data_IF_902374151618
#
_entry.id   IF_902374151618
#
_cell.length_a   1.000
_cell.length_b   1.000
_cell.length_c   1.000
_cell.angle_alpha   90.00
_cell.angle_beta   90.00
_cell.angle_gamma   90.00
#
_symmetry.space_group_name_H-M   'P 1'
#
loop_
_entity.id
_entity.type
_entity.pdbx_description
1 polymer ?
#
# COMPACT_ATOMS: atom_id res chain seq x y z
N UNK A 1 26.29 -17.59 -7.84
CA UNK A 1 24.90 -17.78 -7.86
C UNK A 1 24.20 -17.89 -6.40
N UNK A 2 24.72 -17.54 -5.25
CA UNK A 2 24.09 -17.18 -4.01
C UNK A 2 23.29 -16.05 -4.06
N UNK A 3 24.17 -14.95 -4.69
CA UNK A 3 23.83 -13.55 -4.40
C UNK A 3 22.03 -13.41 -4.48
N UNK A 4 21.82 -13.80 -5.98
CA UNK A 4 20.52 -13.99 -6.24
C UNK A 4 19.35 -14.12 -4.89
N UNK A 5 20.05 -15.37 -4.91
CA UNK A 5 18.55 -15.93 -3.62
C UNK A 5 18.33 -15.30 -2.79
N UNK A 6 19.16 -14.56 -1.88
CA UNK A 6 18.97 -13.54 -0.72
C UNK A 6 18.11 -12.44 -1.08
N UNK A 7 18.54 -11.70 -2.10
CA UNK A 7 17.68 -10.77 -3.45
C UNK A 7 16.22 -11.28 -3.13
N UNK A 8 15.65 -12.10 -3.56
CA UNK A 8 14.52 -12.49 -4.00
C UNK A 8 13.97 -12.66 -2.97
N UNK A 9 14.99 -13.42 -1.75
CA UNK A 9 13.74 -13.35 -0.97
C UNK A 9 13.45 -12.06 0.29
N UNK A 10 14.52 -10.91 0.58
CA UNK A 10 14.21 -9.75 0.71
C UNK A 10 12.95 -9.39 -0.16
N UNK A 11 13.09 -9.22 -1.40
CA UNK A 11 11.72 -9.02 -1.75
C UNK A 11 10.54 -9.40 -1.75
N UNK A 12 10.74 -10.89 -1.33
CA UNK A 12 9.15 -11.43 -1.18
C UNK A 12 9.03 -11.03 -0.11
N UNK A 13 9.74 -10.88 0.99
CA UNK A 13 9.47 -10.51 2.65
C UNK A 13 8.69 -9.25 2.69
N UNK A 14 8.96 -8.23 1.44
CA UNK A 14 8.90 -6.69 1.34
C UNK A 14 7.23 -6.83 0.62
N UNK A 15 7.17 -7.50 -0.15
CA UNK A 15 5.99 -7.79 -0.67
C UNK A 15 4.64 -8.36 0.32
N UNK A 16 5.19 -8.95 0.97
CA UNK A 16 4.32 -9.81 1.98
C UNK A 16 3.94 -8.77 3.04
N UNK A 17 4.99 -7.98 3.64
CA UNK A 17 5.31 -6.98 4.66
C UNK A 17 3.83 -5.74 4.32
N UNK A 18 4.62 -4.89 3.02
CA UNK A 18 3.80 -3.74 2.40
C UNK A 18 2.75 -4.39 1.69
N UNK A 19 2.32 -5.57 0.95
CA UNK A 19 1.15 -5.68 0.27
C UNK A 19 0.35 -6.42 1.33
N UNK A 20 0.67 -7.38 2.09
CA UNK A 20 -0.09 -7.95 3.03
C UNK A 20 -0.48 -7.29 3.83
N UNK A 21 0.26 -6.40 4.69
CA UNK A 21 -0.02 -5.91 6.23
C UNK A 21 -1.14 -4.09 5.48
N UNK A 22 -1.47 -4.05 4.13
CA UNK A 22 -2.32 -3.16 3.56
C UNK A 22 -3.72 -4.14 3.44
N UNK A 23 -3.66 -4.94 2.97
CA UNK A 23 -4.93 -5.63 3.10
C UNK A 23 -5.86 -5.99 4.07
N UNK A 24 -5.67 -6.25 5.60
CA UNK A 24 -6.24 -5.63 6.45
C UNK A 24 -6.72 -4.13 6.88
N UNK A 25 -5.88 -3.56 6.33
CA UNK A 25 -6.32 -1.87 6.26
C UNK A 25 -7.46 -1.55 5.37
N UNK A 26 -7.32 -2.18 4.20
CA UNK A 26 -8.07 -1.71 2.93
C UNK A 26 -8.98 -2.40 2.86
N UNK A 27 -9.59 -3.55 3.50
CA UNK A 27 -10.64 -4.70 3.72
C UNK A 27 -11.08 -4.07 5.09
N UNK A 28 -10.93 -3.55 5.73
CA UNK A 28 -11.02 -2.78 6.81
C UNK A 28 -11.98 -1.78 6.41
N UNK A 29 -11.20 -0.91 5.27
CA UNK A 29 -12.42 0.63 5.10
C UNK A 29 -13.15 0.15 4.05
N UNK A 30 -13.02 -1.20 3.44
CA UNK A 30 -14.31 -1.64 2.19
C UNK A 30 -15.43 -2.27 3.16
N UNK A 31 -14.87 -3.03 3.59
CA UNK A 31 -16.07 -4.20 4.32
C UNK A 31 -16.07 -4.19 5.75
N UNK A 32 -15.53 -3.23 6.89
CA UNK A 32 -15.15 -3.37 8.14
C UNK A 32 -14.81 -4.30 8.63
N UNK A 33 -14.01 -5.85 7.79
CA UNK A 33 -13.26 -6.60 8.35
C UNK A 33 -12.06 -6.14 9.36
N UNK A 34 -12.34 -7.17 10.48
CA UNK A 34 -10.69 -6.80 11.32
C UNK A 34 -11.25 -5.91 12.46
N UNK A 35 -12.42 -5.58 12.48
CA UNK A 35 -12.94 -4.07 13.29
C UNK A 35 -13.14 -3.06 12.39
N UNK A 36 -12.34 -3.31 11.26
CA UNK A 36 -12.61 -1.83 10.15
C UNK A 36 -13.61 -1.18 10.57
N UNK A 37 -13.68 0.35 10.19
CA UNK A 37 -14.66 1.08 9.78
C UNK A 37 -15.60 0.79 8.43
N UNK A 38 -15.70 0.53 7.80
CA UNK A 38 -16.23 -0.23 7.10
C UNK A 38 -16.25 1.11 6.13
N UNK A 39 -17.32 1.21 4.99
CA UNK A 39 -17.05 2.58 3.73
C UNK A 39 -17.85 3.79 4.54
N UNK A 40 -18.72 3.15 4.98
CA UNK A 40 -19.14 4.76 5.47
C UNK A 40 -18.31 5.50 6.43
N UNK A 41 -18.11 4.75 7.39
CA UNK A 41 -16.64 5.26 8.75
C UNK A 41 -15.58 5.92 8.39
N UNK A 42 -15.13 5.06 6.74
CA UNK A 42 -13.79 5.28 5.83
C UNK A 42 -14.35 6.55 5.12
N UNK A 43 -15.75 6.97 4.80
CA UNK A 43 -16.40 8.41 4.67
C UNK A 43 -16.04 8.99 5.84
N UNK A 44 -16.48 9.10 6.34
CA UNK A 44 -15.95 10.00 8.13
C UNK A 44 -14.77 10.41 8.63
N UNK A 45 -13.95 9.75 8.18
CA UNK A 45 -12.33 9.93 8.52
C UNK A 45 -12.01 10.77 7.35
N UNK A 46 -12.28 10.29 6.12
CA UNK A 46 -12.21 11.25 4.97
C UNK A 46 -12.51 13.01 4.86
N UNK A 47 -13.93 12.99 5.75
CA UNK A 47 -15.00 14.43 6.66
C UNK A 47 -13.31 14.93 7.20
N UNK A 48 -13.15 13.49 8.24
CA UNK A 48 -12.25 14.52 9.34
C UNK A 48 -10.77 15.03 8.78
N UNK A 49 -10.20 14.93 7.90
CA UNK A 49 -9.41 15.03 7.09
C UNK A 49 -9.84 16.69 6.17
N UNK A 50 -10.95 17.15 5.98
CA UNK A 50 -11.19 18.25 5.12
C UNK A 50 -11.20 17.27 3.44
N UNK A 51 -11.67 16.00 3.38
CA UNK A 51 -11.23 15.14 2.35
C UNK A 51 -12.78 15.03 1.57
N UNK A 52 -12.96 15.16 0.12
CA UNK A 52 -14.37 14.86 -0.23
C UNK A 52 -14.95 13.25 0.26
N UNK A 53 -16.07 13.12 0.72
CA UNK A 53 -16.23 11.87 0.86
C UNK A 53 -17.63 11.58 0.64
N UNK A 54 -18.05 12.13 -0.44
CA UNK A 54 -19.45 11.42 -1.82
C UNK A 54 -18.59 10.73 -2.32
N UNK A 55 -20.40 10.02 -2.69
CA UNK A 55 -20.06 8.86 -3.46
C UNK A 55 -19.50 9.09 -4.87
N UNK A 56 -18.41 8.46 -5.21
CA UNK A 56 -18.34 7.17 -5.04
C UNK A 56 -16.63 7.23 -4.90
N UNK A 57 -16.18 8.43 -4.36
CA UNK A 57 -14.90 8.41 -4.10
C UNK A 57 -14.08 7.63 -2.99
N UNK A 58 -15.05 7.15 -1.66
CA UNK A 58 -14.38 6.75 -0.61
C UNK A 58 -14.55 4.89 -1.10
N UNK A 59 -15.35 4.75 -1.60
CA UNK A 59 -15.21 3.44 -2.66
C UNK A 59 -14.03 3.02 -3.38
N UNK A 60 -13.88 4.01 -4.70
CA UNK A 60 -12.80 3.89 -5.49
C UNK A 60 -11.30 3.72 -4.64
N UNK A 61 -11.26 4.97 -3.45
CA UNK A 61 -9.75 4.90 -2.40
C UNK A 61 -10.13 3.36 -2.15
N UNK A 62 -10.89 2.69 -1.45
CA UNK A 62 -10.70 1.42 -0.57
C UNK A 62 -10.71 0.59 -2.07
N UNK A 63 -11.37 0.17 -2.76
CA UNK A 63 -11.32 -0.49 -4.38
C UNK A 63 -9.26 -0.56 -4.89
N UNK A 64 -8.78 0.74 -4.80
CA UNK A 64 -7.34 1.18 -4.98
C UNK A 64 -6.48 0.24 -3.95
N UNK A 65 -6.61 0.57 -2.73
CA UNK A 65 -5.81 -0.50 -1.57
C UNK A 65 -5.97 -1.41 -1.16
N UNK A 66 -7.25 -2.33 -2.04
CA UNK A 66 -7.08 -3.65 -1.82
C UNK A 66 -6.54 -4.20 -3.21
N UNK A 67 -6.98 -3.51 -4.44
CA UNK A 67 -6.18 -4.10 -5.68
C UNK A 67 -4.92 -3.69 -5.62
N UNK A 68 -4.69 -2.38 -5.18
CA UNK A 68 -2.43 -2.57 -4.92
C UNK A 68 -2.02 -3.46 -4.03
N UNK A 69 -2.72 -3.34 -3.06
CA UNK A 69 -2.33 -4.73 -1.88
C UNK A 69 -2.32 -5.98 -2.04
N UNK A 70 -3.08 -6.40 -3.00
CA UNK A 70 -3.30 -7.65 -3.23
C UNK A 70 -1.88 -7.98 -4.43
N UNK A 71 -1.75 -7.09 -5.15
CA UNK A 71 -0.97 -6.78 -6.28
C UNK A 71 0.43 -7.26 -5.75
N UNK A 72 0.68 -6.46 -5.27
CA UNK A 72 1.92 -6.09 -4.49
C UNK A 72 2.36 -7.17 -3.92
N UNK A 73 1.07 -7.67 -3.08
CA UNK A 73 1.81 -9.08 -2.72
C UNK A 73 1.84 -10.41 -3.51
N UNK A 74 1.04 -10.38 -3.89
CA UNK A 74 1.48 -11.72 -5.20
C UNK A 74 2.44 -11.33 -6.18
N UNK A 75 2.66 -10.39 -5.96
CA UNK A 75 4.02 -9.82 -7.31
C UNK A 75 3.13 -9.76 -8.45
N UNK A 76 2.15 -9.35 -8.81
CA UNK A 76 1.64 -9.09 -10.10
C UNK A 76 1.19 -7.71 -10.35
N UNK A 77 2.16 -7.09 -11.49
CA UNK A 77 2.08 -5.73 -11.95
C UNK A 77 2.86 -5.10 -11.05
N UNK A 78 3.65 -5.36 -10.32
CA UNK A 78 4.65 -4.86 -9.04
C UNK A 78 4.78 -3.50 -8.95
N UNK A 79 5.56 -3.12 -9.97
CA UNK A 79 5.82 -1.89 -10.07
C UNK A 79 4.64 -0.80 -10.16
N UNK A 80 3.35 -0.94 -10.86
CA UNK A 80 2.40 0.08 -10.92
C UNK A 80 1.52 0.26 -10.13
N UNK A 81 1.52 -1.25 -9.28
CA UNK A 81 0.68 -1.56 -7.95
C UNK A 81 1.11 -0.45 -6.70
N UNK A 82 3.03 -0.78 -6.73
CA UNK A 82 3.73 -0.46 -5.73
C UNK A 82 3.71 0.86 -5.80
N UNK A 83 3.54 1.82 -6.82
CA UNK A 83 3.54 2.98 -7.24
C UNK A 83 1.65 3.60 -6.88
N UNK A 84 1.29 2.77 -7.03
CA UNK A 84 -0.24 3.46 -6.79
C UNK A 84 -0.41 3.28 -5.01
N UNK A 85 0.01 1.83 -4.79
CA UNK A 85 -0.06 2.12 -2.78
C UNK A 85 1.21 3.04 -2.40
N UNK A 86 1.91 3.47 -2.75
CA UNK A 86 2.98 4.32 -2.69
C UNK A 86 2.47 5.92 -2.43
N UNK A 87 1.60 6.08 -3.86
CA UNK A 87 0.51 7.80 -3.89
C UNK A 87 -0.18 7.50 -2.73
N UNK A 88 -1.06 6.27 -2.30
CA UNK A 88 -2.09 6.34 -1.64
C UNK A 88 -1.34 6.58 -0.32
N UNK A 89 -0.40 5.69 0.23
CA UNK A 89 0.05 5.83 1.44
C UNK A 89 0.87 7.37 1.70
N UNK A 90 1.68 7.94 0.68
CA UNK A 90 2.67 9.06 0.52
C UNK A 90 1.61 10.25 0.83
N UNK A 91 0.07 10.21 0.30
CA UNK A 91 -1.29 10.74 0.72
C UNK A 91 -1.34 11.40 2.19
N UNK A 92 -1.57 9.76 3.00
CA UNK A 92 -1.27 9.84 4.08
C UNK A 92 0.04 10.84 5.04
N UNK A 93 1.12 10.19 4.87
CA UNK A 93 2.47 11.02 5.13
C UNK A 93 2.00 12.49 5.49
N UNK A 94 1.43 12.79 4.12
CA UNK A 94 0.93 14.67 4.17
C UNK A 94 -0.24 15.08 5.41
N UNK A 95 -1.14 14.37 5.73
CA UNK A 95 -2.14 14.07 6.41
C UNK A 95 -1.75 14.21 7.97
N UNK A 96 -0.42 13.12 7.97
CA UNK A 96 0.01 12.99 9.01
C UNK A 96 1.11 13.91 9.84
N UNK A 97 1.29 15.05 8.90
CA UNK A 97 2.30 15.74 8.99
C UNK A 97 1.78 17.25 10.34
N UNK A 98 1.24 17.44 10.70
CA UNK A 98 0.39 17.79 12.09
C UNK A 98 0.60 17.43 13.27
N UNK A 99 0.37 15.92 13.06
CA UNK A 99 0.36 15.44 14.31
C UNK A 99 1.96 15.33 14.66
N UNK A 100 2.91 15.66 14.27
CA UNK A 100 4.28 15.19 14.00
C UNK A 100 5.28 13.85 13.77
N UNK A 101 6.58 14.14 14.08
CA UNK A 101 7.03 12.64 13.43
C UNK A 101 6.53 11.51 13.45
N UNK A 102 6.96 11.06 15.32
CA UNK A 102 6.46 9.50 15.90
C UNK A 102 5.25 9.22 15.54
N UNK A 103 5.00 7.84 15.17
CA UNK A 103 4.17 7.08 15.14
C UNK A 103 2.76 7.22 16.31
N UNK A 104 3.89 6.74 16.95
CA UNK A 104 2.61 6.80 17.96
C UNK A 104 2.19 7.78 18.64
N UNK A 105 2.00 9.15 17.97
CA UNK A 105 1.05 10.21 18.16
C UNK A 105 0.54 9.89 16.59
N UNK A 106 0.19 9.12 16.26
CA UNK A 106 -0.65 9.28 14.68
C UNK A 106 0.70 9.76 13.55
N UNK A 107 1.94 10.59 14.12
CA UNK A 107 2.66 11.07 13.31
C UNK A 107 3.42 10.17 11.76
N UNK A 108 3.95 11.05 11.14
CA UNK A 108 4.12 10.96 9.39
C UNK A 108 5.64 9.84 9.37
N UNK A 109 6.12 9.26 10.59
CA UNK A 109 7.03 8.30 10.57
C UNK A 109 6.64 7.05 9.97
N UNK A 110 5.71 6.53 10.19
CA UNK A 110 5.32 4.77 9.84
C UNK A 110 4.73 5.34 8.35
N UNK A 111 3.92 6.12 7.80
CA UNK A 111 3.52 6.34 6.60
C UNK A 111 4.39 6.48 5.51
N UNK A 112 5.65 7.22 5.93
CA UNK A 112 6.77 7.70 5.62
C UNK A 112 8.07 6.55 5.54
N UNK A 113 8.00 5.29 6.20
CA UNK A 113 8.91 4.51 6.27
C UNK A 113 7.90 2.91 5.25
N UNK A 114 6.72 3.02 5.32
CA UNK A 114 6.08 1.99 4.64
C UNK A 114 5.95 2.76 2.98
N UNK A 115 5.84 4.09 2.59
CA UNK A 115 5.95 4.86 1.58
C UNK A 115 7.03 4.18 0.69
N UNK A 116 8.50 4.31 1.77
CA UNK A 116 9.93 3.87 1.32
C UNK A 116 9.49 2.52 0.94
N UNK A 117 9.57 2.00 1.55
CA UNK A 117 9.31 0.19 1.07
C UNK A 117 8.84 -0.08 -0.19
N UNK A 118 7.13 0.81 -0.28
CA UNK A 118 6.95 0.60 -1.49
C UNK A 118 7.39 1.37 -2.81
N UNK A 119 8.09 2.54 -2.69
CA UNK A 119 9.14 3.33 -3.93
C UNK A 119 9.92 2.41 -4.04
N UNK A 120 10.89 1.57 -3.29
CA UNK A 120 11.50 0.61 -2.87
C UNK A 120 11.19 -0.71 -4.15
N UNK A 121 10.39 -0.92 -3.84
CA UNK A 121 9.54 -2.20 -4.28
C UNK A 121 9.29 -1.78 -6.28
N UNK A 122 9.01 -0.54 -6.14
CA UNK A 122 9.13 0.14 -7.41
C UNK A 122 10.20 0.04 -8.61
N UNK A 123 11.03 0.09 -7.44
CA UNK A 123 12.27 0.32 -7.90
C UNK A 123 12.83 -0.88 -8.57
N UNK A 124 13.06 -1.82 -7.23
CA UNK A 124 14.04 -2.89 -7.78
C UNK A 124 12.79 -4.11 -8.40
N UNK A 125 11.65 -3.85 -8.46
CA UNK A 125 10.21 -4.90 -8.98
C UNK A 125 10.58 -5.86 -8.48
N UNK A 126 9.35 -6.81 -8.73
CA UNK A 126 8.74 -8.15 -8.32
C UNK A 126 9.85 -8.81 -7.73
N UNK A 127 11.03 -9.43 -7.90
CA UNK A 127 11.98 -10.41 -7.70
C UNK A 127 11.09 -11.89 -8.04
N UNK A 128 11.83 -13.13 -8.06
CA UNK A 128 12.11 -13.80 -8.45
C UNK A 128 10.58 -14.82 -8.07
N UNK A 129 10.19 -14.82 -6.84
CA UNK A 129 9.19 -15.35 -6.39
C UNK A 129 7.49 -14.54 -6.80
N UNK A 130 7.59 -13.76 -7.47
CA UNK A 130 6.20 -13.28 -7.80
C UNK A 130 5.51 -13.62 -8.91
N UNK A 131 4.36 -13.23 -9.10
CA UNK A 131 3.46 -14.17 -10.29
C UNK A 131 3.80 -13.57 -11.59
N UNK A 132 4.48 -12.44 -12.21
CA UNK A 132 4.98 -12.01 -13.44
C UNK A 132 6.27 -12.52 -13.23
N UNK A 133 7.30 -13.45 -12.68
CA UNK A 133 8.41 -13.50 -12.84
C UNK A 133 9.67 -11.99 -12.70
N UNK A 134 10.65 -12.87 -13.21
CA UNK A 134 11.87 -10.89 -13.10
C UNK A 134 11.44 -10.45 -14.45
N UNK A 135 10.20 -9.56 -14.81
CA UNK A 135 10.05 -9.02 -15.86
C UNK A 135 10.47 -7.04 -15.89
N UNK A 136 10.24 -6.99 -16.40
CA UNK A 136 10.48 -5.54 -16.88
C UNK A 136 10.53 -4.47 -18.41
N UNK A 137 10.13 -3.46 -18.41
CA UNK A 137 10.03 -2.24 -17.62
C UNK A 137 8.82 -1.86 -17.92
N UNK A 138 7.66 -2.00 -16.39
CA UNK A 138 6.73 -0.81 -15.56
C UNK A 138 5.37 -2.28 -15.64
N UNK A 139 5.91 -3.07 -15.65
CA UNK A 139 4.84 -4.62 -15.68
C UNK A 139 3.32 -4.16 -15.84
N UNK A 140 2.54 -4.32 -16.94
CA UNK A 140 1.19 -4.58 -17.45
C UNK A 140 1.35 -5.72 -18.05
N UNK A 141 0.51 -7.00 -17.57
CA UNK A 141 0.31 -8.03 -18.22
C UNK A 141 -0.07 -7.96 -19.79
#
# INVERSE_FOLDING_TARGET
>A
MLAGHGLDLALLMLRVAAGGFLLPHALGKLFGWFGGPGLAGFATELRGFGLPAVAPLPLLLALLQVLSGLAVLLGWQTRVAALAAAAFIGFTVLLALPKGWFWMRGGSEYPLMWTTVLLALALTGPGAWALDGQRLPGDLA
#
